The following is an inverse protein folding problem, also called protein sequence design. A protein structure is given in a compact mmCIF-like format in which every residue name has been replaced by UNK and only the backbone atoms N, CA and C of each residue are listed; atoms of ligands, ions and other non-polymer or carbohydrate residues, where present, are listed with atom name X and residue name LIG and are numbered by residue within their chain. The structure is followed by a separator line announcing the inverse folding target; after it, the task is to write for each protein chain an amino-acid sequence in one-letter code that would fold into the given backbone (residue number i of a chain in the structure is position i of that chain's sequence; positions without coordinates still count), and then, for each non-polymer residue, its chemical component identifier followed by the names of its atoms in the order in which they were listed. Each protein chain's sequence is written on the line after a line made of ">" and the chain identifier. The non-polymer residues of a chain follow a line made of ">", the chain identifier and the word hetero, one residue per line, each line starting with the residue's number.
data_IF_025260017410
#
_entry.id   IF_025260017410
#
_cell.length_a   1.000
_cell.length_b   1.000
_cell.length_c   1.000
_cell.angle_alpha   90.00
_cell.angle_beta   90.00
_cell.angle_gamma   90.00
#
_symmetry.space_group_name_H-M   'P 1'
#
loop_
_entity.id
_entity.type
_entity.pdbx_description
1 polymer ?
#
# COMPACT_ATOMS: atom_id res chain seq x y z
N UNK A 1 4.96 13.70 45.02
CA UNK A 1 5.55 12.41 44.88
C UNK A 1 4.71 11.29 44.45
N UNK A 2 5.70 10.53 44.17
CA UNK A 2 5.84 9.47 43.13
C UNK A 2 4.58 8.83 44.45
N UNK A 3 3.89 8.00 43.38
CA UNK A 3 2.86 6.37 43.75
C UNK A 3 2.58 5.75 42.71
N UNK A 4 2.97 5.52 41.35
CA UNK A 4 3.56 3.80 41.57
C UNK A 4 2.29 2.94 41.10
N UNK A 5 2.02 2.47 39.19
CA UNK A 5 0.85 1.34 39.05
C UNK A 5 0.83 0.43 40.33
N UNK A 6 -0.45 -0.19 39.62
CA UNK A 6 -0.96 -1.34 39.03
C UNK A 6 -1.45 -1.81 37.96
N UNK A 7 -0.99 -2.51 37.66
CA UNK A 7 -0.96 -3.88 36.97
C UNK A 7 -2.58 -4.10 36.49
N UNK A 8 -3.33 -4.20 35.37
CA UNK A 8 -4.38 -5.20 34.61
C UNK A 8 -6.02 -4.83 35.02
N UNK A 9 -6.08 -4.40 32.91
CA UNK A 9 -7.25 -5.14 32.70
C UNK A 9 -8.43 -5.00 33.63
N UNK A 10 -10.15 -4.26 33.11
CA UNK A 10 -10.14 -4.72 31.35
C UNK A 10 -11.40 -3.74 30.86
N UNK A 11 -11.39 -3.50 29.50
CA UNK A 11 -12.72 -3.07 29.12
C UNK A 11 -13.45 -1.60 29.28
N UNK A 12 -12.60 -0.46 28.74
CA UNK A 12 -13.09 0.76 28.68
C UNK A 12 -13.26 1.09 26.99
N UNK A 13 -14.69 0.20 26.73
CA UNK A 13 -15.34 0.88 25.35
C UNK A 13 -15.57 2.49 25.30
N UNK A 14 -14.42 2.56 24.49
CA UNK A 14 -15.21 4.27 23.66
C UNK A 14 -13.64 4.47 23.04
N UNK A 15 -13.53 4.82 22.19
CA UNK A 15 -13.42 6.06 20.76
C UNK A 15 -13.53 5.42 20.03
N UNK A 16 -14.64 5.56 19.74
CA UNK A 16 -15.01 5.67 17.99
C UNK A 16 -14.08 6.34 16.95
N UNK A 17 -13.32 5.07 16.44
CA UNK A 17 -12.45 5.21 15.27
C UNK A 17 -13.53 5.52 14.31
N UNK A 18 -14.60 6.59 14.07
CA UNK A 18 -14.92 6.81 12.84
C UNK A 18 -14.10 6.76 11.74
N UNK A 19 -13.98 5.93 11.00
CA UNK A 19 -13.10 5.52 9.71
C UNK A 19 -14.11 5.55 8.71
N UNK A 20 -14.84 6.86 8.42
CA UNK A 20 -15.92 6.62 7.31
C UNK A 20 -14.69 6.13 5.80
N UNK A 21 -15.32 4.87 5.93
CA UNK A 21 -15.00 4.20 4.63
C UNK A 21 -15.94 5.39 3.74
N UNK A 22 -15.13 6.44 3.18
CA UNK A 22 -15.71 7.16 2.01
C UNK A 22 -15.37 6.25 1.01
N UNK A 23 -16.40 5.48 0.64
CA UNK A 23 -16.62 4.63 -0.65
C UNK A 23 -16.62 5.32 -1.70
N UNK A 24 -15.78 5.95 -1.74
CA UNK A 24 -15.58 7.37 -3.60
C UNK A 24 -15.54 5.77 -3.95
N UNK A 25 -16.21 5.86 -5.26
CA UNK A 25 -16.23 5.42 -6.11
C UNK A 25 -14.87 4.91 -6.94
N UNK A 26 -14.28 4.11 -6.40
CA UNK A 26 -12.63 3.60 -6.49
C UNK A 26 -12.59 3.41 -7.95
N UNK A 27 -12.14 4.24 -8.67
CA UNK A 27 -11.97 3.28 -10.07
C UNK A 27 -11.04 2.29 -10.12
N UNK A 28 -11.63 1.55 -11.05
CA UNK A 28 -10.98 0.03 -11.12
C UNK A 28 -9.40 0.02 -10.91
N UNK A 29 -8.65 0.91 -11.64
CA UNK A 29 -7.26 1.54 -11.73
C UNK A 29 -6.87 1.47 -9.98
N UNK A 30 -7.84 2.36 -9.25
CA UNK A 30 -7.19 2.79 -7.91
C UNK A 30 -6.89 1.69 -7.06
N UNK A 31 -8.69 0.77 -7.24
CA UNK A 31 -8.24 -0.35 -6.36
C UNK A 31 -7.20 -1.21 -6.42
N UNK A 32 -6.83 -1.57 -7.58
CA UNK A 32 -5.58 -2.59 -8.42
C UNK A 32 -4.62 -1.69 -8.04
N UNK A 33 -4.13 -0.45 -7.84
CA UNK A 33 -3.22 0.31 -7.28
C UNK A 33 -2.88 0.36 -6.17
N UNK A 34 -4.08 0.65 -5.22
CA UNK A 34 -3.73 0.09 -3.87
C UNK A 34 -3.29 -1.41 -3.82
N UNK A 35 -4.00 -2.47 -4.38
CA UNK A 35 -3.73 -3.82 -4.04
C UNK A 35 -2.25 -4.19 -4.08
N UNK A 36 -1.78 -3.23 -5.17
CA UNK A 36 -0.25 -3.49 -5.58
C UNK A 36 1.12 -3.04 -4.39
N UNK A 37 0.27 -1.57 -4.15
CA UNK A 37 0.86 -1.05 -3.13
C UNK A 37 1.21 -1.40 -1.73
N UNK A 38 0.27 -2.01 -1.12
CA UNK A 38 -0.64 -3.00 -0.33
C UNK A 38 0.44 -3.89 -0.12
N UNK A 39 1.03 -4.66 -1.14
CA UNK A 39 2.13 -6.01 -1.04
C UNK A 39 3.52 -5.31 -0.75
N UNK A 40 3.67 -3.82 -0.75
CA UNK A 40 5.17 -3.49 -0.31
C UNK A 40 5.66 -4.00 0.86
N UNK A 41 4.31 -3.80 1.64
CA UNK A 41 4.35 -4.29 3.61
C UNK A 41 5.31 -5.47 3.27
N UNK A 42 4.66 -7.01 2.67
CA UNK A 42 5.02 -7.94 2.83
C UNK A 42 6.09 -8.41 1.91
N UNK A 43 6.62 -7.51 0.91
CA UNK A 43 6.94 -8.02 -0.21
C UNK A 43 8.33 -9.04 -0.11
N UNK A 44 9.08 -8.78 1.45
CA UNK A 44 10.01 -9.96 2.11
C UNK A 44 9.80 -11.15 1.90
N UNK A 45 8.48 -11.60 1.96
CA UNK A 45 7.55 -13.09 2.03
C UNK A 45 7.19 -13.16 1.04
N UNK A 46 6.81 -12.53 -0.26
CA UNK A 46 7.18 -12.90 -1.60
C UNK A 46 7.98 -13.75 -2.22
N UNK A 47 7.77 -14.55 -2.99
CA UNK A 47 7.95 -15.36 -3.77
C UNK A 47 8.15 -14.42 -5.16
N UNK A 48 9.49 -14.95 -6.03
CA UNK A 48 10.23 -14.32 -6.90
C UNK A 48 8.85 -14.70 -8.07
N UNK A 49 7.66 -15.06 -8.50
CA UNK A 49 6.97 -15.51 -9.57
C UNK A 49 5.86 -14.30 -9.22
N UNK A 50 5.80 -13.77 -7.74
CA UNK A 50 4.38 -12.89 -6.90
C UNK A 50 5.25 -11.35 -7.93
N UNK A 51 6.43 -11.35 -7.13
CA UNK A 51 7.08 -10.19 -7.61
C UNK A 51 7.31 -10.10 -8.92
N UNK A 52 7.29 -10.92 -9.52
CA UNK A 52 7.33 -10.37 -11.57
C UNK A 52 5.92 -10.04 -11.74
N UNK A 53 4.92 -10.82 -11.12
CA UNK A 53 3.56 -10.67 -11.10
C UNK A 53 3.16 -8.76 -10.87
N UNK A 54 3.54 -8.56 -9.68
CA UNK A 54 3.29 -7.12 -9.15
C UNK A 54 4.04 -6.29 -10.04
N UNK A 55 5.41 -6.55 -10.68
CA UNK A 55 6.33 -5.51 -11.69
C UNK A 55 5.53 -5.51 -12.92
N UNK A 56 4.43 -6.15 -13.50
CA UNK A 56 3.93 -6.53 -14.44
C UNK A 56 2.93 -5.58 -14.34
N UNK A 57 1.81 -5.68 -13.60
CA UNK A 57 1.03 -4.88 -12.44
C UNK A 57 1.30 -3.61 -12.85
N UNK A 58 2.33 -3.28 -11.85
CA UNK A 58 3.07 -1.62 -12.04
C UNK A 58 2.69 -0.83 -13.53
N UNK A 59 3.58 -1.91 -14.62
CA UNK A 59 3.59 -1.62 -15.88
C UNK A 59 2.38 -1.61 -16.72
N UNK A 60 1.35 -1.97 -16.07
CA UNK A 60 -0.31 -2.30 -16.33
C UNK A 60 -0.59 -0.65 -15.99
N UNK A 61 -0.57 -0.56 -15.15
CA UNK A 61 -0.88 0.71 -14.58
C UNK A 61 -0.60 2.59 -14.86
N UNK A 62 0.64 2.08 -15.70
CA UNK A 62 1.62 3.30 -15.88
C UNK A 62 0.99 4.05 -16.80
N UNK A 63 0.25 3.50 -17.54
CA UNK A 63 -0.41 4.18 -19.28
C UNK A 63 -1.62 4.37 -18.22
N UNK A 64 -2.94 3.62 -17.75
CA UNK A 64 -3.87 4.26 -17.05
C UNK A 64 -3.43 6.19 -16.06
N UNK A 65 -2.35 5.61 -15.25
CA UNK A 65 -1.89 7.00 -14.30
C UNK A 65 -1.20 8.23 -15.41
N UNK A 66 -0.88 7.93 -16.60
CA UNK A 66 -0.38 8.78 -17.58
C UNK A 66 -1.63 9.68 -17.93
N UNK A 67 -2.45 9.10 -18.51
CA UNK A 67 -3.90 9.25 -18.61
C UNK A 67 -4.52 10.60 -17.83
N UNK A 68 -4.05 10.23 -16.16
CA UNK A 68 -4.84 11.51 -15.78
C UNK A 68 -4.59 13.03 -15.38
N UNK A 69 -4.98 13.59 -14.90
CA UNK A 69 -4.77 15.19 -14.36
C UNK A 69 -3.77 15.03 -14.32
N UNK A 70 -2.54 16.16 -14.36
CA UNK A 70 -1.34 16.59 -14.31
C UNK A 70 -1.07 16.08 -12.58
N UNK A 71 -1.79 17.08 -11.58
CA UNK A 71 -1.58 16.77 -10.09
C UNK A 71 -1.71 15.40 -9.93
N UNK A 72 -2.77 14.69 -10.06
CA UNK A 72 -3.06 13.44 -9.92
C UNK A 72 -2.17 12.15 -10.06
N UNK A 73 -1.72 12.52 -11.46
CA UNK A 73 -0.61 11.41 -12.56
C UNK A 73 0.55 11.77 -11.60
N UNK A 74 1.05 12.90 -10.92
CA UNK A 74 2.80 13.25 -10.31
C UNK A 74 2.45 12.52 -9.07
N UNK A 75 1.69 12.09 -8.54
CA UNK A 75 1.37 11.57 -7.00
C UNK A 75 1.32 9.97 -7.18
N UNK A 76 0.03 9.33 -8.37
CA UNK A 76 0.25 7.98 -8.59
C UNK A 76 1.59 7.66 -9.13
N UNK A 77 2.06 8.42 -9.89
CA UNK A 77 3.03 7.99 -10.88
C UNK A 77 4.39 7.41 -10.03
N UNK A 78 4.48 8.76 -8.92
CA UNK A 78 5.98 8.27 -7.99
C UNK A 78 5.59 7.56 -7.13
N UNK A 79 4.34 7.59 -6.52
CA UNK A 79 4.43 6.30 -5.73
C UNK A 79 4.05 4.71 -6.36
N UNK A 80 3.66 4.53 -7.81
CA UNK A 80 4.06 3.35 -8.79
C UNK A 80 5.09 3.09 -8.28
N UNK A 81 6.50 4.19 -9.11
CA UNK A 81 7.44 3.76 -8.96
C UNK A 81 8.04 3.49 -8.20
N UNK A 82 8.23 3.46 -7.21
CA UNK A 82 8.45 3.43 -5.77
C UNK A 82 7.96 1.59 -5.26
N UNK A 83 6.87 1.85 -5.93
CA UNK A 83 6.55 0.17 -5.36
C UNK A 83 7.40 -0.74 -6.23
N UNK A 84 6.96 -0.38 -7.49
CA UNK A 84 7.72 -1.00 -8.67
C UNK A 84 9.62 -1.33 -8.25
N UNK A 85 9.94 -0.09 -8.20
CA UNK A 85 11.68 -0.53 -7.82
C UNK A 85 11.95 -0.95 -6.49
N UNK A 86 10.87 -1.02 -5.44
CA UNK A 86 10.75 -2.11 -4.20
C UNK A 86 10.37 -3.77 -5.04
N UNK A 87 9.61 -3.92 -5.34
CA UNK A 87 9.69 -5.12 -6.08
C UNK A 87 10.82 -5.54 -7.01
N UNK A 88 11.45 -4.61 -7.86
CA UNK A 88 12.66 -5.27 -8.64
C UNK A 88 14.02 -5.10 -7.82
N UNK A 89 13.96 -4.43 -6.30
CA UNK A 89 15.22 -4.75 -5.59
C UNK A 89 14.98 -5.91 -5.19
N UNK A 90 13.80 -6.25 -4.48
CA UNK A 90 14.04 -8.01 -3.87
C UNK A 90 13.64 -9.05 -4.86
N UNK A 91 13.57 -8.88 -5.97
CA UNK A 91 12.92 -9.79 -7.03
C UNK A 91 14.86 -9.80 -7.40
N UNK A 92 15.42 -9.23 -7.48
CA UNK A 92 17.09 -9.34 -7.34
C UNK A 92 17.73 -9.93 -6.00
N UNK A 93 17.76 -9.24 -5.11
CA UNK A 93 17.69 -9.74 -3.90
C UNK A 93 17.64 -11.16 -3.36
N UNK A 94 16.49 -12.18 -4.09
CA UNK A 94 16.07 -13.38 -3.97
C UNK A 94 16.37 -13.73 -4.84
N UNK A 95 18.14 -13.66 -5.08
CA UNK A 95 18.40 -14.94 -6.14
C UNK A 95 19.00 -16.32 -5.00
#
# INVERSE_FOLDING_TARGET
>A
MFVALPLNHEAGTSLLSSTTLAQAAEQPWEQEFNEVCAKTTDSMSLSREELKSLIARCEKLKPVIEGLEETTRKVYRKRLEMCKNLFVFMLESNK
#
